data_IF_622459202825
#
_entry.id   IF_622459202825
#
_cell.length_a   1.000
_cell.length_b   1.000
_cell.length_c   1.000
_cell.angle_alpha   90.00
_cell.angle_beta   90.00
_cell.angle_gamma   90.00
#
_symmetry.space_group_name_H-M   'P 1'
#
loop_
_entity.id
_entity.type
_entity.pdbx_description
1 polymer ?
#
# COMPACT_ATOMS: atom_id res chain seq x y z
N UNK A 1 -6.54 -14.65 -38.87
CA UNK A 1 -6.69 -13.33 -38.73
C UNK A 1 -7.34 -13.75 -36.91
N UNK A 2 -6.06 -13.32 -36.06
CA UNK A 2 -6.46 -13.97 -34.81
C UNK A 2 -6.99 -12.42 -33.94
N UNK A 3 -8.14 -12.81 -33.69
CA UNK A 3 -8.44 -11.92 -32.91
C UNK A 3 -7.66 -10.98 -30.96
N UNK A 4 -7.07 -10.19 -31.14
CA UNK A 4 -5.94 -9.56 -29.88
C UNK A 4 -7.14 -9.51 -28.54
N UNK A 5 -6.82 -10.67 -27.83
CA UNK A 5 -7.68 -10.42 -26.61
C UNK A 5 -7.02 -8.85 -26.80
N UNK A 6 -8.06 -7.88 -26.31
CA UNK A 6 -8.31 -6.36 -25.81
C UNK A 6 -7.81 -6.59 -24.06
N UNK A 7 -6.93 -5.63 -24.05
CA UNK A 7 -6.02 -5.62 -22.64
C UNK A 7 -7.23 -5.52 -21.69
N UNK A 8 -7.65 -6.16 -20.75
CA UNK A 8 -8.36 -6.61 -19.67
C UNK A 8 -8.00 -6.56 -18.25
N UNK A 9 -7.89 -5.01 -18.15
CA UNK A 9 -7.33 -5.02 -16.95
C UNK A 9 -8.60 -3.51 -16.12
N UNK A 10 -8.20 -3.30 -15.09
CA UNK A 10 -9.08 -2.10 -14.62
C UNK A 10 -8.48 -0.95 -14.58
N UNK A 11 -9.02 0.20 -15.41
CA UNK A 11 -8.73 1.20 -15.95
C UNK A 11 -9.15 2.44 -14.92
N UNK A 12 -9.18 2.48 -13.71
CA UNK A 12 -9.35 3.31 -12.53
C UNK A 12 -9.83 2.92 -10.91
N UNK A 13 -9.35 3.03 -10.06
CA UNK A 13 -9.48 3.01 -8.60
C UNK A 13 -10.39 4.16 -8.16
N UNK A 14 -11.11 3.27 -7.10
CA UNK A 14 -12.06 4.53 -6.61
C UNK A 14 -11.40 5.04 -5.26
N UNK A 15 -11.06 6.43 -4.86
CA UNK A 15 -9.99 6.89 -3.69
C UNK A 15 -11.13 7.41 -2.62
N UNK A 16 -12.53 7.79 -3.45
CA UNK A 16 -13.09 8.76 -1.68
C UNK A 16 -14.54 8.05 -2.05
N UNK A 17 -15.48 7.59 -0.93
CA UNK A 17 -16.77 7.58 -1.35
C UNK A 17 -17.54 8.00 0.18
N UNK A 18 -18.26 9.44 -0.38
CA UNK A 18 -19.31 9.75 0.62
C UNK A 18 -20.22 9.60 0.37
N UNK A 19 -21.23 8.92 1.47
CA UNK A 19 -22.88 8.54 0.97
C UNK A 19 -22.94 7.28 0.35
N UNK A 20 -24.32 6.70 -0.09
CA UNK A 20 -24.51 5.54 -0.63
C UNK A 20 -23.83 5.93 -2.23
N UNK A 21 -23.40 4.66 -2.74
CA UNK A 21 -22.91 4.29 -3.92
C UNK A 21 -22.76 3.50 -4.30
N UNK A 22 -23.30 2.49 -5.33
CA UNK A 22 -23.38 1.10 -5.97
C UNK A 22 -22.56 1.38 -7.37
N UNK A 23 -22.06 -0.45 -7.67
CA UNK A 23 -21.55 -0.62 -8.75
C UNK A 23 -22.12 -1.67 -9.39
N UNK A 24 -22.54 -1.35 -10.55
CA UNK A 24 -23.52 -2.05 -11.44
C UNK A 24 -22.70 -3.29 -12.45
N UNK A 25 -22.01 -4.66 -11.77
CA UNK A 25 -20.86 -5.19 -12.79
C UNK A 25 -21.63 -6.74 -13.26
N UNK A 26 -21.67 -6.90 -14.57
CA UNK A 26 -22.12 -7.90 -15.11
C UNK A 26 -23.46 -8.34 -14.26
N UNK A 27 -24.83 -7.43 -14.40
CA UNK A 27 -25.93 -7.51 -13.95
C UNK A 27 -25.98 -7.40 -12.61
N UNK A 28 -25.00 -7.32 -11.71
CA UNK A 28 -25.21 -7.03 -10.36
C UNK A 28 -24.32 -6.31 -9.49
N UNK A 29 -25.40 -5.50 -8.89
CA UNK A 29 -25.64 -3.94 -8.00
C UNK A 29 -24.85 -4.68 -6.36
N UNK A 30 -23.64 -4.08 -5.61
CA UNK A 30 -22.82 -3.93 -5.36
C UNK A 30 -22.61 -2.81 -4.62
N UNK A 31 -22.77 -2.07 -3.09
CA UNK A 31 -22.42 -1.27 -2.84
C UNK A 31 -20.92 -0.97 -2.79
N UNK A 32 -20.68 0.52 -3.40
CA UNK A 32 -19.19 0.82 -3.73
C UNK A 32 -18.00 1.33 -2.49
N UNK A 33 -16.88 0.17 -2.42
CA UNK A 33 -16.01 0.61 -1.75
C UNK A 33 -14.69 1.26 -2.06
N UNK A 34 -14.59 1.75 -1.00
CA UNK A 34 -12.62 2.64 -1.29
C UNK A 34 -11.83 1.17 -1.75
N UNK A 35 -10.87 2.39 -2.29
CA UNK A 35 -9.95 0.81 -3.15
C UNK A 35 -10.53 -0.09 -4.20
N UNK A 36 -11.41 -0.07 -4.51
CA UNK A 36 -12.33 -0.50 -5.32
C UNK A 36 -12.21 -0.84 -7.04
N UNK A 37 -11.48 -1.69 -7.66
CA UNK A 37 -10.95 -1.28 -9.27
C UNK A 37 -12.26 -1.15 -9.93
N UNK A 38 -12.14 -0.36 -10.72
CA UNK A 38 -13.04 -0.36 -11.51
C UNK A 38 -12.59 -0.80 -13.15
N UNK A 39 -13.62 -1.60 -14.03
CA UNK A 39 -13.39 -1.40 -15.35
C UNK A 39 -14.17 -0.69 -16.50
N UNK A 40 -13.95 -0.59 -17.64
CA UNK A 40 -14.24 -0.17 -18.26
C UNK A 40 -15.90 -0.72 -18.81
N UNK A 41 -16.56 -1.34 -18.30
CA UNK A 41 -17.97 -1.93 -18.98
C UNK A 41 -18.79 -0.97 -17.42
N UNK A 42 -18.46 -0.71 -16.13
CA UNK A 42 -18.64 -0.82 -14.72
C UNK A 42 -19.71 0.59 -15.34
N UNK A 43 -20.71 0.83 -14.33
CA UNK A 43 -21.77 1.06 -14.56
C UNK A 43 -21.72 2.06 -12.92
N UNK A 44 -21.75 3.50 -12.26
CA UNK A 44 -22.39 3.41 -10.94
C UNK A 44 -23.11 4.06 -11.09
N UNK A 45 -24.05 3.93 -9.68
CA UNK A 45 -25.41 4.91 -9.36
C UNK A 45 -24.92 4.83 -8.16
N UNK A 46 -25.24 6.72 -8.04
CA UNK A 46 -25.08 7.71 -6.76
C UNK A 46 -26.42 7.80 -6.15
N UNK A 47 -26.65 7.69 -4.77
CA UNK A 47 -28.10 8.45 -4.49
C UNK A 47 -27.93 9.99 -3.84
N UNK A 48 -28.72 10.50 -4.02
CA UNK A 48 -28.64 11.99 -3.47
C UNK A 48 -27.80 11.90 -1.97
N UNK A 49 -26.97 13.55 -2.26
CA UNK A 49 -25.42 13.86 -1.66
C UNK A 49 -24.44 13.02 -1.58
N UNK A 50 -24.76 11.89 -2.26
CA UNK A 50 -23.54 10.89 -2.63
C UNK A 50 -22.35 11.95 -3.38
N UNK A 51 -20.78 10.97 -2.96
CA UNK A 51 -19.89 11.48 -3.23
C UNK A 51 -19.00 11.00 -4.23
N UNK A 52 -18.20 10.41 -4.88
CA UNK A 52 -17.30 9.73 -5.24
C UNK A 52 -15.97 10.30 -6.33
N UNK A 53 -15.03 9.75 -5.93
CA UNK A 53 -13.82 10.10 -6.21
C UNK A 53 -12.73 8.84 -6.80
N UNK A 54 -12.97 9.36 -8.14
CA UNK A 54 -11.96 8.15 -8.77
C UNK A 54 -10.69 8.43 -9.52
N UNK A 55 -9.89 7.61 -9.36
CA UNK A 55 -8.56 7.81 -10.05
C UNK A 55 -8.39 7.15 -11.43
N UNK A 56 -8.07 7.75 -12.98
CA UNK A 56 -7.38 6.80 -14.10
C UNK A 56 -6.59 7.04 -13.70
N UNK A 57 -5.20 6.45 -13.66
CA UNK A 57 -3.71 6.23 -13.34
C UNK A 57 -3.28 5.55 -14.47
N UNK A 58 -4.09 4.88 -15.58
CA UNK A 58 -3.81 4.94 -17.18
C UNK A 58 -3.67 6.36 -17.82
N UNK A 59 -3.09 6.25 -19.19
CA UNK A 59 -3.20 7.36 -19.97
C UNK A 59 -2.58 8.15 -19.73
N UNK A 60 -3.70 9.54 -19.47
CA UNK A 60 -3.42 10.98 -18.91
C UNK A 60 -3.54 11.34 -17.73
N UNK A 61 -3.78 10.55 -17.20
CA UNK A 61 -3.81 10.76 -15.06
C UNK A 61 -4.85 11.57 -14.86
N UNK A 62 -6.28 11.20 -14.52
CA UNK A 62 -7.07 12.09 -14.25
C UNK A 62 -7.73 11.87 -12.71
N UNK A 63 -8.54 12.56 -12.27
CA UNK A 63 -8.91 12.71 -11.09
C UNK A 63 -10.35 12.99 -11.68
N UNK A 64 -11.47 12.21 -11.58
CA UNK A 64 -13.29 12.67 -11.76
C UNK A 64 -13.70 12.65 -9.88
N UNK A 65 -14.39 13.89 -9.78
CA UNK A 65 -15.34 14.08 -8.71
C UNK A 65 -16.79 13.88 -9.10
N UNK A 66 -17.41 12.44 -8.74
CA UNK A 66 -19.15 12.58 -9.14
C UNK A 66 -19.78 12.86 -7.85
N UNK A 67 -20.69 13.56 -8.22
CA UNK A 67 -22.07 13.96 -7.32
C UNK A 67 -23.36 14.20 -7.25
N UNK A 68 -23.97 13.61 -6.36
CA UNK A 68 -25.69 13.79 -6.76
C UNK A 68 -26.21 12.66 -6.77
N UNK A 69 -27.50 12.38 -6.89
CA UNK A 69 -28.25 11.17 -7.68
C UNK A 69 -28.07 11.04 -9.17
N UNK A 70 -27.35 9.90 -9.56
CA UNK A 70 -27.65 9.77 -10.75
C UNK A 70 -26.42 8.33 -11.18
N UNK A 71 -26.65 7.69 -12.83
CA UNK A 71 -25.95 6.98 -13.29
C UNK A 71 -24.66 7.15 -14.21
N UNK A 72 -23.80 6.46 -13.97
CA UNK A 72 -22.36 7.39 -14.49
C UNK A 72 -22.02 5.73 -15.24
N UNK A 73 -21.68 6.04 -16.28
CA UNK A 73 -20.95 5.02 -16.91
C UNK A 73 -19.17 5.21 -17.12
N UNK A 74 -18.25 3.94 -16.82
CA UNK A 74 -16.93 4.17 -16.84
C UNK A 74 -16.60 3.93 -18.53
N UNK A 75 -15.52 4.65 -18.92
CA UNK A 75 -14.81 4.32 -20.16
C UNK A 75 -13.41 4.29 -20.24
N UNK A 76 -12.44 3.98 -20.99
CA UNK A 76 -11.11 4.07 -21.26
C UNK A 76 -10.59 4.73 -20.03
N UNK A 77 -10.68 6.32 -20.19
CA UNK A 77 -9.84 7.23 -19.67
C UNK A 77 -11.15 8.46 -19.05
N UNK A 78 -12.16 7.93 -19.00
CA UNK A 78 -13.56 8.85 -18.67
C UNK A 78 -14.55 8.55 -18.03
N UNK A 79 -15.27 9.11 -17.66
CA UNK A 79 -16.52 8.61 -16.59
C UNK A 79 -17.61 9.90 -17.40
N UNK A 80 -18.97 9.18 -17.78
CA UNK A 80 -19.93 10.07 -18.43
C UNK A 80 -21.38 9.92 -17.71
N UNK A 81 -22.26 10.86 -17.47
CA UNK A 81 -23.16 10.72 -16.56
C UNK A 81 -24.19 10.45 -17.63
N UNK A 82 -24.90 9.39 -17.30
CA UNK A 82 -26.19 8.65 -17.77
C UNK A 82 -27.65 9.07 -17.69
N UNK A 83 -27.52 10.45 -16.81
CA UNK A 83 -28.93 10.97 -15.98
C UNK A 83 -28.77 12.06 -16.33
N UNK A 84 -29.89 13.30 -16.54
CA UNK A 84 -29.73 14.51 -16.54
C UNK A 84 -29.73 14.86 -15.06
N UNK A 85 -28.95 15.38 -14.68
CA UNK A 85 -28.68 15.96 -13.31
C UNK A 85 -27.20 15.22 -12.84
N UNK A 86 -26.39 14.36 -13.47
CA UNK A 86 -25.53 13.90 -13.12
C UNK A 86 -24.11 15.05 -13.59
N UNK A 87 -23.39 15.36 -12.35
CA UNK A 87 -22.72 16.39 -11.99
C UNK A 87 -20.64 15.73 -11.85
N UNK A 88 -20.18 15.87 -12.53
CA UNK A 88 -18.61 15.54 -12.96
C UNK A 88 -17.92 16.63 -12.92
N UNK A 89 -17.02 16.59 -11.82
CA UNK A 89 -15.93 17.66 -12.67
C UNK A 89 -14.44 16.68 -12.23
N UNK A 90 -13.86 17.20 -12.96
CA UNK A 90 -12.73 16.61 -13.45
C UNK A 90 -10.89 17.28 -13.44
N UNK A 91 -10.10 16.65 -13.34
CA UNK A 91 -8.91 17.34 -13.04
C UNK A 91 -7.64 16.52 -13.12
N UNK A 92 -6.91 17.23 -13.91
CA UNK A 92 -5.87 16.24 -14.15
C UNK A 92 -4.60 16.02 -13.35
N UNK A 93 -4.22 14.83 -13.23
CA UNK A 93 -3.21 14.73 -12.27
C UNK A 93 -1.71 14.94 -12.87
N UNK A 94 -1.04 15.33 -11.67
CA UNK A 94 0.55 15.94 -12.20
C UNK A 94 1.01 15.00 -13.40
N UNK A 95 2.00 15.50 -13.81
CA UNK A 95 2.44 14.62 -14.50
C UNK A 95 3.66 13.21 -13.98
N UNK A 96 4.17 13.17 -12.75
CA UNK A 96 4.82 12.59 -12.06
C UNK A 96 4.01 11.11 -12.29
N UNK A 97 2.51 11.37 -11.42
CA UNK A 97 1.68 10.30 -11.48
C UNK A 97 1.65 9.33 -12.87
N UNK A 98 1.95 9.65 -14.02
CA UNK A 98 1.90 9.06 -15.00
C UNK A 98 2.97 8.11 -15.71
N UNK A 99 3.84 8.09 -15.10
CA UNK A 99 5.20 7.55 -14.48
C UNK A 99 4.94 6.45 -14.04
N UNK A 100 3.94 6.11 -13.30
CA UNK A 100 3.78 5.35 -12.55
C UNK A 100 2.65 4.19 -13.18
N UNK A 101 3.07 3.21 -12.75
CA UNK A 101 2.54 1.97 -13.61
C UNK A 101 1.26 1.52 -11.86
N UNK A 102 0.62 1.88 -11.70
CA UNK A 102 -0.26 1.60 -10.13
C UNK A 102 -1.71 1.17 -10.58
N UNK A 103 -1.63 -0.34 -10.32
CA UNK A 103 -2.13 -1.48 -10.69
C UNK A 103 -3.47 -1.03 -10.18
N UNK A 104 -4.77 -0.83 -10.35
CA UNK A 104 -5.96 -1.04 -9.01
C UNK A 104 -5.91 -2.33 -8.96
N UNK A 105 -6.58 -2.36 -7.74
CA UNK A 105 -7.00 -3.67 -7.09
C UNK A 105 -5.85 -4.62 -6.65
N UNK A 106 -3.99 -4.10 -6.93
CA UNK A 106 -3.61 -5.02 -6.09
C UNK A 106 -3.37 -4.95 -4.78
N UNK A 107 -3.56 -3.64 -3.96
CA UNK A 107 -3.61 -3.20 -2.83
C UNK A 107 -4.71 -4.01 -2.03
N UNK A 108 -4.02 -4.75 -1.19
CA UNK A 108 -5.05 -6.18 -0.60
C UNK A 108 -4.53 -7.50 -1.01
N UNK A 109 -3.89 -7.61 -2.23
CA UNK A 109 -3.51 -9.15 -2.64
C UNK A 109 -1.62 -8.91 -2.56
N UNK A 110 -0.90 -7.92 -2.28
CA UNK A 110 0.63 -7.59 -1.96
C UNK A 110 0.87 -8.09 -0.85
N UNK A 111 -0.01 -8.81 0.14
CA UNK A 111 0.60 -9.72 1.20
C UNK A 111 1.03 -10.81 0.23
N UNK A 112 2.08 -10.80 0.16
CA UNK A 112 3.29 -11.85 -0.10
C UNK A 112 3.51 -11.70 1.06
N UNK A 113 2.71 -12.73 2.16
CA UNK A 113 3.07 -13.35 3.63
C UNK A 113 4.33 -14.14 3.05
N UNK A 114 5.68 -13.11 2.97
CA UNK A 114 6.73 -14.50 3.67
C UNK A 114 6.11 -15.26 4.39
N UNK A 115 6.41 -16.36 4.31
CA UNK A 115 5.21 -17.85 4.27
C UNK A 115 6.74 -18.17 6.13
N UNK A 116 5.97 -16.84 6.77
CA UNK A 116 6.65 -17.26 7.58
C UNK A 116 6.18 -18.95 8.24
N UNK A 117 7.00 -19.72 9.33
CA UNK A 117 7.37 -20.57 9.45
C UNK A 117 5.36 -20.89 10.15
N UNK A 118 4.96 -21.51 9.48
CA UNK A 118 3.66 -21.87 10.40
C UNK A 118 3.48 -21.69 11.70
N UNK A 119 3.06 -21.04 12.50
CA UNK A 119 2.83 -21.28 14.09
C UNK A 119 4.23 -19.70 14.72
N UNK A 120 4.74 -19.09 13.61
CA UNK A 120 5.64 -17.90 14.37
C UNK A 120 4.45 -16.93 15.18
N UNK A 121 4.68 -16.66 16.37
CA UNK A 121 4.23 -16.30 17.52
C UNK A 121 4.66 -14.66 17.72
N UNK A 122 4.95 -13.81 16.27
CA UNK A 122 5.63 -12.64 16.43
C UNK A 122 5.95 -12.01 15.07
N UNK A 123 5.92 -11.16 14.98
CA UNK A 123 5.68 -10.41 14.02
C UNK A 123 7.42 -9.05 13.56
N UNK A 124 8.39 -9.82 12.75
CA UNK A 124 9.15 -8.36 12.42
C UNK A 124 8.59 -7.23 11.82
N UNK A 125 9.38 -6.01 12.91
CA UNK A 125 8.64 -4.95 12.12
C UNK A 125 9.66 -4.17 11.59
N UNK A 126 10.33 -4.31 11.61
CA UNK A 126 11.39 -3.22 11.13
C UNK A 126 12.64 -4.02 10.21
N UNK A 127 13.91 -3.91 9.32
CA UNK A 127 13.00 -3.45 8.08
C UNK A 127 12.19 -4.65 7.29
N UNK A 128 11.50 -4.56 6.50
CA UNK A 128 10.45 -5.48 5.70
C UNK A 128 10.28 -4.84 4.52
N UNK A 129 10.74 -5.49 3.49
CA UNK A 129 10.84 -4.72 1.94
C UNK A 129 11.69 -4.08 1.87
N UNK A 130 10.88 -3.03 0.99
CA UNK A 130 11.97 -2.31 -0.04
C UNK A 130 12.17 -1.11 0.88
N UNK A 131 13.25 -0.42 1.32
CA UNK A 131 13.78 0.68 2.22
C UNK A 131 14.13 1.95 1.60
N UNK A 132 14.34 2.79 1.42
CA UNK A 132 14.52 4.11 1.14
C UNK A 132 15.89 4.30 2.22
N UNK A 133 16.75 5.54 1.32
CA UNK A 133 17.59 6.01 1.61
C UNK A 133 19.42 5.12 1.40
N UNK A 134 20.14 4.80 2.09
CA UNK A 134 21.37 4.25 1.71
C UNK A 134 21.56 3.46 3.55
N UNK A 135 21.24 3.35 4.25
CA UNK A 135 21.45 2.41 5.00
C UNK A 135 20.04 1.62 6.10
N UNK A 136 20.25 0.45 6.42
CA UNK A 136 19.65 0.38 7.48
C UNK A 136 19.98 0.28 8.73
N UNK A 137 19.41 0.97 9.77
CA UNK A 137 20.36 1.56 11.13
C UNK A 137 19.78 0.21 12.32
N UNK A 138 18.85 -0.37 12.32
CA UNK A 138 18.34 -0.92 12.75
C UNK A 138 17.46 -2.25 12.71
N UNK A 139 16.96 -3.79 13.44
CA UNK A 139 15.99 -4.55 13.26
C UNK A 139 15.57 -4.58 14.57
N UNK A 140 14.24 -4.74 13.98
CA UNK A 140 13.38 -4.46 15.02
C UNK A 140 12.15 -5.35 15.38
N UNK A 141 11.82 -5.91 16.07
CA UNK A 141 10.71 -7.31 16.15
C UNK A 141 9.34 -6.73 17.17
N UNK A 142 8.20 -7.52 17.19
CA UNK A 142 7.64 -7.51 18.87
C UNK A 142 8.31 -8.95 19.43
N UNK A 143 7.92 -8.38 20.61
CA UNK A 143 7.95 -9.88 21.68
C UNK A 143 6.90 -10.94 21.51
N UNK A 144 7.12 -11.92 21.37
CA UNK A 144 6.25 -13.49 21.23
C UNK A 144 4.87 -13.11 22.40
N UNK A 145 4.07 -13.53 21.74
CA UNK A 145 2.70 -13.75 22.56
C UNK A 145 3.18 -14.59 23.70
N UNK A 146 3.17 -14.33 24.88
CA UNK A 146 3.14 -14.76 25.74
C UNK A 146 2.81 -14.24 27.65
N UNK A 147 3.31 -14.94 28.53
CA UNK A 147 2.75 -14.34 29.96
C UNK A 147 3.98 -12.89 30.25
N UNK A 148 3.27 -11.58 30.17
CA UNK A 148 3.98 -10.27 30.14
C UNK A 148 5.70 -10.59 30.68
N UNK A 149 5.82 -11.39 31.65
CA UNK A 149 6.88 -11.78 32.62
C UNK A 149 8.02 -12.75 32.16
N UNK A 150 7.79 -12.90 30.50
CA UNK A 150 8.65 -14.01 30.26
C UNK A 150 10.05 -13.36 30.02
N UNK A 151 11.20 -14.11 30.42
CA UNK A 151 12.54 -13.44 29.66
C UNK A 151 12.68 -14.15 28.72
N UNK A 152 12.91 -13.35 27.44
CA UNK A 152 13.37 -14.34 25.93
C UNK A 152 14.86 -13.91 25.87
N UNK A 153 15.14 -15.02 24.76
CA UNK A 153 16.44 -14.98 24.07
C UNK A 153 16.52 -15.04 23.18
N UNK A 154 17.16 -13.76 22.22
CA UNK A 154 17.03 -13.69 20.94
C UNK A 154 18.18 -14.09 20.00
N UNK A 155 18.36 -14.91 19.24
CA UNK A 155 19.42 -15.01 17.90
C UNK A 155 18.82 -14.74 16.84
N UNK A 156 19.54 -13.25 16.66
CA UNK A 156 19.29 -12.65 15.56
C UNK A 156 20.61 -12.79 14.21
N UNK A 157 19.82 -13.32 13.21
CA UNK A 157 20.57 -13.30 11.76
C UNK A 157 20.39 -12.47 10.31
N UNK A 158 21.21 -11.62 10.23
CA UNK A 158 21.34 -11.29 8.68
C UNK A 158 22.01 -12.12 7.38
N UNK A 159 20.89 -12.61 6.23
CA UNK A 159 21.50 -13.42 5.42
C UNK A 159 22.04 -13.05 4.10
N UNK A 160 22.82 -12.81 3.24
CA UNK A 160 22.74 -12.09 2.07
C UNK A 160 22.13 -12.69 1.08
N UNK A 161 22.31 -11.98 -0.45
CA UNK A 161 21.24 -13.32 -1.29
C UNK A 161 22.28 -14.21 -1.71
N UNK A 162 23.57 -14.74 -1.75
CA UNK A 162 24.17 -15.83 -1.93
C UNK A 162 24.08 -16.70 -0.94
N UNK A 163 23.08 -16.41 0.39
CA UNK A 163 22.90 -17.56 1.92
C UNK A 163 24.03 -17.10 2.71
N UNK A 164 25.00 -15.91 2.56
CA UNK A 164 25.98 -15.75 3.89
C UNK A 164 25.52 -15.10 5.01
N UNK A 165 26.15 -15.65 6.29
CA UNK A 165 25.69 -14.89 7.14
C UNK A 165 26.53 -13.64 7.45
N UNK A 166 25.98 -12.20 6.89
CA UNK A 166 26.53 -11.14 7.01
C UNK A 166 26.61 -10.37 8.59
N UNK A 167 25.96 -10.58 9.35
CA UNK A 167 25.47 -10.78 10.67
C UNK A 167 24.59 -11.50 11.37
N UNK A 168 25.60 -11.53 13.00
CA UNK A 168 24.72 -12.65 13.78
C UNK A 168 24.60 -11.94 14.96
N UNK A 169 23.96 -11.91 16.06
CA UNK A 169 24.24 -11.76 17.76
C UNK A 169 23.08 -12.16 18.11
N UNK A 170 23.15 -11.76 19.62
CA UNK A 170 22.45 -12.46 20.50
C UNK A 170 21.61 -11.49 21.61
N UNK A 171 20.41 -11.27 21.98
CA UNK A 171 20.24 -10.02 22.69
C UNK A 171 18.96 -10.64 23.59
N UNK A 172 18.60 -9.70 24.60
CA UNK A 172 16.97 -10.02 25.04
C UNK A 172 16.19 -8.74 24.92
N UNK A 173 16.84 -7.90 24.56
CA UNK A 173 16.07 -6.79 24.00
C UNK A 173 15.22 -6.72 22.59
N UNK A 174 14.49 -6.33 22.04
CA UNK A 174 13.01 -6.53 20.86
C UNK A 174 13.58 -6.14 19.85
N UNK A 175 15.12 -5.13 19.50
CA UNK A 175 15.65 -4.15 18.61
C UNK A 175 17.14 -4.78 18.68
N UNK A 176 18.16 -4.35 17.38
CA UNK A 176 19.14 -4.73 17.32
C UNK A 176 19.64 -3.43 16.43
N UNK A 177 20.64 -2.92 16.99
CA UNK A 177 21.72 -1.54 15.70
C UNK A 177 22.70 -2.67 14.53
N UNK A 178 22.48 -2.46 13.40
CA UNK A 178 23.23 -2.64 12.10
C UNK A 178 24.65 -2.15 12.15
N UNK A 179 25.46 -3.28 11.96
CA UNK A 179 26.77 -2.05 11.81
C UNK A 179 26.90 -0.86 10.41
N UNK A 180 26.72 0.04 11.28
CA UNK A 180 27.11 1.04 10.63
C UNK A 180 28.10 1.27 9.06
N UNK A 181 29.01 0.40 9.72
CA UNK A 181 30.59 0.59 8.49
C UNK A 181 30.04 -0.42 7.30
N UNK A 182 28.72 -1.18 6.97
CA UNK A 182 28.73 -2.30 5.71
C UNK A 182 28.13 -0.89 4.77
N UNK A 183 28.37 -0.70 3.63
CA UNK A 183 27.47 -0.54 2.55
C UNK A 183 26.44 -1.13 2.23
N UNK A 184 25.36 -1.62 2.54
CA UNK A 184 24.62 -2.37 2.02
C UNK A 184 23.96 -2.16 0.07
N UNK A 185 24.25 -3.15 -0.06
CA UNK A 185 24.26 -3.47 -1.72
C UNK A 185 22.96 -3.05 -2.15
N UNK A 186 22.45 -2.11 -2.94
CA UNK A 186 21.30 -1.30 -3.54
C UNK A 186 20.76 -2.51 -4.25
N UNK A 187 19.39 -2.87 -4.13
CA UNK A 187 18.81 -3.76 -4.96
C UNK A 187 19.04 -5.43 -4.57
N UNK A 188 20.01 -5.26 -3.81
CA UNK A 188 20.34 -6.83 -3.04
C UNK A 188 19.09 -6.86 -2.34
N UNK A 189 18.72 -8.63 -2.12
CA UNK A 189 17.87 -8.81 -1.30
C UNK A 189 18.82 -9.58 -0.18
N UNK A 190 17.82 -8.41 1.33
CA UNK A 190 18.86 -9.58 2.71
C UNK A 190 17.29 -10.58 3.15
N UNK A 191 17.68 -11.14 3.63
CA UNK A 191 16.97 -12.16 4.62
C UNK A 191 17.63 -12.12 5.72
N UNK A 192 16.53 -12.01 7.24
CA UNK A 192 17.02 -11.55 8.56
C UNK A 192 16.57 -12.46 9.14
N UNK A 193 16.19 -12.84 10.38
CA UNK A 193 15.84 -14.14 11.22
C UNK A 193 16.22 -14.10 12.53
N UNK A 194 14.85 -14.48 13.33
CA UNK A 194 15.05 -13.96 14.89
C UNK A 194 14.23 -15.14 15.53
N UNK A 195 15.28 -15.70 16.48
CA UNK A 195 14.71 -17.09 16.71
C UNK A 195 14.55 -16.53 17.63
N UNK A 196 13.61 -17.02 18.86
CA UNK A 196 13.28 -16.54 20.36
C UNK A 196 13.24 -17.59 21.01
N UNK A 197 13.86 -17.65 22.06
CA UNK A 197 13.81 -18.50 23.16
C UNK A 197 13.08 -18.16 24.60
N UNK A 198 12.30 -18.64 25.10
CA UNK A 198 11.98 -18.59 26.08
C UNK A 198 12.23 -20.16 27.55
N UNK A 199 12.51 -19.28 28.97
CA UNK A 199 13.36 -19.77 30.11
C UNK A 199 12.48 -21.14 30.40
N UNK A 200 11.02 -21.15 29.74
CA UNK A 200 10.17 -22.35 29.87
C UNK A 200 10.62 -23.50 28.59
N UNK A 201 11.45 -22.84 27.76
CA UNK A 201 11.92 -23.53 26.82
C UNK A 201 10.94 -23.69 25.60
N UNK A 202 9.93 -22.83 25.43
CA UNK A 202 9.09 -22.30 24.14
C UNK A 202 9.95 -21.72 23.49
N UNK A 203 10.06 -22.15 21.81
CA UNK A 203 10.72 -21.72 20.96
C UNK A 203 9.71 -21.17 19.51
N UNK A 204 10.13 -20.24 18.82
CA UNK A 204 9.88 -19.25 18.09
C UNK A 204 10.62 -19.05 17.14
N UNK A 205 10.43 -18.82 15.89
CA UNK A 205 10.77 -18.17 14.88
C UNK A 205 9.73 -17.16 13.56
N UNK A 206 10.96 -16.29 13.59
CA UNK A 206 9.99 -15.24 12.44
C UNK A 206 11.50 -14.76 11.51
N UNK A 207 10.97 -14.74 10.42
CA UNK A 207 12.08 -14.05 9.15
C UNK A 207 11.00 -13.38 8.29
N UNK A 208 11.83 -12.42 7.56
CA UNK A 208 11.50 -10.84 7.11
C UNK A 208 12.92 -10.67 5.96
N UNK A 209 12.55 -10.29 4.86
CA UNK A 209 13.30 -9.77 3.48
C UNK A 209 13.17 -8.48 3.53
N UNK A 210 14.63 -7.43 3.25
CA UNK A 210 14.73 -6.80 2.99
C UNK A 210 15.38 -6.12 1.82
N UNK A 211 14.96 -4.87 0.91
CA UNK A 211 16.37 -4.27 0.06
C UNK A 211 16.33 -3.08 -0.18
N UNK A 212 17.67 -2.35 -0.49
CA UNK A 212 17.26 -0.82 -0.49
C UNK A 212 17.67 -0.85 -2.01
N UNK A 213 16.43 -0.23 -2.47
CA UNK A 213 16.27 0.61 -3.32
C UNK A 213 17.28 1.72 -4.00
N UNK A 214 17.19 1.46 -5.37
CA UNK A 214 17.94 2.27 -6.38
C UNK A 214 17.87 4.35 -6.23
N UNK A 215 19.16 4.89 -6.12
CA UNK A 215 18.58 5.78 -6.22
C UNK A 215 17.52 6.52 -7.12
N UNK A 216 16.92 6.03 -8.29
CA UNK A 216 16.44 6.58 -8.70
C UNK A 216 14.71 6.47 -8.90
N UNK A 217 14.61 5.01 -8.36
CA UNK A 217 13.76 5.32 -7.46
C UNK A 217 13.11 5.71 -6.19
N UNK A 218 14.02 6.09 -5.79
CA UNK A 218 13.93 6.63 -4.30
C UNK A 218 13.47 8.10 -4.60
N UNK A 219 14.26 8.70 -5.71
CA UNK A 219 13.85 10.39 -6.40
C UNK A 219 12.39 10.13 -6.59
N UNK A 220 12.22 9.38 -7.52
CA UNK A 220 10.43 9.08 -7.76
C UNK A 220 9.77 9.13 -7.04
N UNK A 221 9.80 8.24 -5.74
CA UNK A 221 9.22 8.71 -4.74
C UNK A 221 8.78 9.77 -3.65
N UNK A 222 9.91 10.73 -3.45
CA UNK A 222 10.26 12.14 -3.04
C UNK A 222 9.86 12.78 -3.89
N UNK A 223 9.51 12.90 -5.10
CA UNK A 223 8.77 13.86 -5.86
C UNK A 223 7.10 13.80 -6.06
N UNK A 224 7.26 12.37 -5.79
CA UNK A 224 5.71 12.27 -5.26
C UNK A 224 4.97 12.75 -3.91
N UNK A 225 6.13 12.43 -3.14
CA UNK A 225 5.69 13.19 -1.94
C UNK A 225 5.36 14.71 -2.11
N UNK A 226 6.51 15.37 -2.91
CA UNK A 226 6.06 16.77 -3.06
C UNK A 226 4.56 17.00 -4.00
N UNK A 227 4.85 16.50 -4.77
CA UNK A 227 3.03 16.88 -5.18
C UNK A 227 2.35 16.49 -4.68
N UNK A 228 2.22 15.46 -3.67
CA UNK A 228 0.84 15.13 -2.58
C UNK A 228 0.68 16.57 -1.83
N UNK A 229 1.81 16.83 -1.08
CA UNK A 229 1.79 18.17 -0.32
C UNK A 229 1.39 19.27 -0.99
N UNK A 230 1.63 19.51 -2.23
CA UNK A 230 1.07 20.60 -3.17
C UNK A 230 -0.06 20.40 -3.34
N UNK A 231 -1.20 19.54 -3.88
CA UNK A 231 -1.88 19.22 -3.97
C UNK A 231 -3.08 19.33 -2.55
N UNK A 232 -2.60 18.74 -0.92
CA UNK A 232 -3.31 18.95 -0.03
C UNK A 232 -3.09 20.84 0.19
N UNK A 233 -2.44 21.17 -0.05
CA UNK A 233 -2.27 22.98 -0.02
C UNK A 233 -3.25 23.49 -1.06
N UNK A 234 -3.47 23.07 -1.61
CA UNK A 234 -3.84 23.61 -3.03
C UNK A 234 -5.88 23.16 -2.57
N UNK A 235 -5.89 22.17 -2.07
CA UNK A 235 -7.43 21.47 -1.75
C UNK A 235 -7.86 22.19 -0.51
N UNK A 236 -8.85 23.47 -0.94
CA UNK A 236 -9.68 23.59 0.52
C UNK A 236 -10.66 22.85 1.19
N UNK A 237 -9.95 21.86 2.36
CA UNK A 237 -10.85 21.18 3.25
C UNK A 237 -9.38 20.18 4.14
N UNK A 238 -10.13 19.67 5.01
CA UNK A 238 -10.04 18.85 5.59
C UNK A 238 -10.05 17.04 5.25
N UNK A 239 -10.28 17.42 3.79
CA UNK A 239 -10.38 15.29 3.22
C UNK A 239 -9.62 15.26 2.70
N UNK A 240 -9.30 13.96 2.24
CA UNK A 240 -8.04 12.86 1.85
C UNK A 240 -8.82 13.39 0.51
N UNK A 241 -7.33 13.69 0.02
CA UNK A 241 -7.20 13.41 -1.83
C UNK A 241 -6.87 12.63 -2.41
N UNK A 242 -6.93 12.65 -3.53
CA UNK A 242 -6.83 10.88 -4.54
C UNK A 242 -5.29 11.02 -4.30
N UNK A 243 -4.65 11.85 -4.39
CA UNK A 243 -3.02 11.53 -4.54
C UNK A 243 -2.53 11.34 -3.27
N UNK A 244 -3.37 11.33 -1.93
CA UNK A 244 -2.65 10.69 -0.77
C UNK A 244 -3.02 9.20 -0.96
N UNK A 245 -3.91 8.60 -1.16
CA UNK A 245 -4.42 7.29 -1.92
C UNK A 245 -3.50 6.70 -2.68
N UNK A 246 -3.29 7.06 -3.75
CA UNK A 246 -2.14 6.86 -4.98
C UNK A 246 -0.99 6.56 -4.28
N UNK A 247 -0.64 8.05 -3.54
CA UNK A 247 1.11 7.53 -2.88
C UNK A 247 0.36 6.74 -2.06
N UNK A 248 0.01 5.84 -1.07
CA UNK A 248 -0.27 4.96 -0.44
C UNK A 248 0.14 3.61 -1.04
N UNK A 249 -0.91 3.87 -2.45
CA UNK A 249 -0.67 2.65 -3.16
C UNK A 249 0.72 2.46 -3.75
N UNK A 250 1.07 3.50 -4.32
CA UNK A 250 2.78 3.44 -5.11
C UNK A 250 3.73 2.87 -4.18
N UNK A 251 3.39 3.45 -2.67
CA UNK A 251 4.19 2.67 -1.96
C UNK A 251 4.58 1.01 -1.88
N UNK A 252 3.27 0.93 -1.60
CA UNK A 252 2.98 -0.48 -1.21
C UNK A 252 3.31 -1.46 -2.05
N UNK A 253 2.85 -0.89 -3.60
CA UNK A 253 3.73 -1.52 -4.77
C UNK A 253 4.73 -1.96 -4.74
N UNK A 254 5.45 -0.69 -4.54
CA UNK A 254 7.21 -0.86 -4.63
C UNK A 254 7.42 -1.63 -3.63
N UNK A 255 6.91 -2.11 -2.67
CA UNK A 255 7.34 -2.98 -1.54
C UNK A 255 8.00 -2.10 -0.12
N UNK A 256 7.42 -0.82 -0.31
CA UNK A 256 7.99 0.59 0.54
C UNK A 256 6.92 0.23 1.61
N UNK A 257 6.87 -0.69 2.66
CA UNK A 257 6.26 -1.02 3.65
C UNK A 257 6.11 -0.21 4.66
N UNK A 258 7.66 0.32 5.22
CA UNK A 258 7.56 0.91 6.43
C UNK A 258 7.15 2.56 6.04
N UNK A 259 7.47 3.34 4.58
CA UNK A 259 6.41 4.01 4.29
C UNK A 259 5.05 4.19 3.87
N UNK A 260 4.51 3.18 3.19
CA UNK A 260 2.92 3.01 2.97
C UNK A 260 2.20 3.18 3.90
N UNK A 261 2.62 2.18 4.89
CA UNK A 261 1.61 1.89 6.55
C UNK A 261 1.60 3.15 7.37
N UNK A 262 2.52 4.23 7.66
CA UNK A 262 2.01 5.43 8.23
C UNK A 262 1.09 6.35 7.05
N UNK A 263 1.07 6.56 5.91
CA UNK A 263 -0.13 6.65 5.05
C UNK A 263 -1.12 6.11 4.78
N UNK A 264 -1.25 4.41 5.12
CA UNK A 264 -2.31 3.75 5.17
C UNK A 264 -2.86 4.50 6.66
N UNK A 265 -2.19 4.43 7.61
CA UNK A 265 -3.28 4.81 9.04
C UNK A 265 -3.59 6.66 9.24
N UNK A 266 -3.07 7.08 7.96
CA UNK A 266 -3.27 8.41 8.46
C UNK A 266 -4.63 8.67 7.54
N UNK A 267 -4.94 7.88 6.18
CA UNK A 267 -6.04 7.89 5.57
C UNK A 267 -6.84 7.06 6.13
N UNK A 268 -6.61 6.05 7.52
CA UNK A 268 -7.68 5.52 8.21
C UNK A 268 -8.16 6.23 8.84
N UNK A 269 -7.34 7.08 9.62
CA UNK A 269 -7.71 7.86 10.94
C UNK A 269 -8.82 9.42 10.17
N UNK A 270 -8.51 9.63 9.17
CA UNK A 270 -9.09 10.45 8.39
C UNK A 270 -10.35 10.09 8.00
N UNK A 271 -10.46 8.74 7.44
CA UNK A 271 -11.64 8.57 6.62
C UNK A 271 -11.88 7.20 7.38
N UNK A 272 -12.67 6.77 8.03
CA UNK A 272 -12.95 5.02 8.43
C UNK A 272 -13.37 4.01 7.63
N UNK A 273 -14.13 4.59 6.32
CA UNK A 273 -14.15 3.50 4.92
C UNK A 273 -12.38 2.95 4.71
N UNK A 274 -11.48 3.82 4.97
CA UNK A 274 -9.94 2.73 4.95
C UNK A 274 -9.37 2.19 5.93
N UNK A 275 -10.89 1.79 7.36
CA UNK A 275 -10.33 1.61 8.57
C UNK A 275 -9.90 -0.04 8.53
N UNK A 276 -10.54 -0.77 7.68
CA UNK A 276 -10.51 -2.27 6.89
C UNK A 276 -9.28 -3.13 6.56
N UNK A 277 -8.58 -1.80 5.82
CA UNK A 277 -7.12 -1.81 5.42
C UNK A 277 -6.00 -2.05 6.17
N UNK A 278 -5.97 -0.95 7.54
CA UNK A 278 -5.25 -0.89 8.25
C UNK A 278 -5.35 -2.51 9.59
N UNK A 279 -6.39 -2.80 9.51
CA UNK A 279 -6.96 -4.17 10.55
C UNK A 279 -5.81 -4.91 10.27
N UNK A 280 -6.11 -5.66 8.94
CA UNK A 280 -6.02 -6.35 8.07
C UNK A 280 -4.30 -6.67 7.97
N UNK A 281 -3.49 -5.60 8.20
CA UNK A 281 -2.15 -5.38 8.13
C UNK A 281 -1.37 -5.85 9.02
N UNK A 282 -0.50 -7.31 8.86
CA UNK A 282 0.42 -8.08 10.24
C UNK A 282 1.28 -6.97 10.64
#
# INVERSE_FOLDING_TARGET
MGHSLSQQGPVAVVTDVDGKASICRSGHAHALAVLEALDRSDQLRLEAHARVEIAFTAGQGRVFSLSGPGRFALRADDVVGLDAGSRIVMRDLAGAWRALRIRPGAVGRASVSLRGVPGALFVLRSPVGAQLGNSVDELQWEQPFGLRSERWDYAVRVIDSQGSIIFSTRTHDTSVPLPRQRPWLREQTYLWTVEALADDGRHTEAAAEFRIVDPGTEERIRALGRIVEQARSDAPGSGTTAEEVLLAMALEQAGLRNEADPKWRALAQARPAFGSLVLNRP
#
